data_IF_793379910758
#
_entry.id   IF_793379910758
#
_cell.length_a   1.000
_cell.length_b   1.000
_cell.length_c   1.000
_cell.angle_alpha   90.00
_cell.angle_beta   90.00
_cell.angle_gamma   90.00
#
_symmetry.space_group_name_H-M   'P 1'
#
loop_
_entity.id
_entity.type
_entity.pdbx_description
1 polymer ?
#
# COMPACT_ATOMS: atom_id res chain seq x y z
N UNK A 1 -61.38 0.73 14.59
CA UNK A 1 -60.85 1.32 13.98
C UNK A 1 -58.92 1.51 14.15
N UNK A 2 -58.71 -0.08 14.36
CA UNK A 2 -56.62 -0.71 14.19
C UNK A 2 -56.59 -0.56 15.30
N UNK A 3 -56.26 -1.89 15.97
CA UNK A 3 -55.01 -3.13 15.74
C UNK A 3 -53.75 -2.81 15.90
N UNK A 4 -52.89 -3.00 17.02
CA UNK A 4 -51.71 -3.34 17.41
C UNK A 4 -50.97 -2.19 18.19
N UNK A 5 -50.12 -2.57 19.08
CA UNK A 5 -49.16 -3.44 19.10
C UNK A 5 -48.91 -3.46 20.92
N UNK A 6 -48.52 -4.37 21.25
CA UNK A 6 -47.85 -5.23 22.61
C UNK A 6 -46.17 -4.41 22.69
N UNK A 7 -46.01 -3.64 23.78
CA UNK A 7 -44.56 -2.89 23.96
C UNK A 7 -44.82 -3.63 25.50
N UNK A 8 -44.44 -5.14 25.18
CA UNK A 8 -43.38 -5.62 26.68
C UNK A 8 -42.33 -4.48 26.87
N UNK A 9 -42.26 -3.89 28.05
CA UNK A 9 -41.04 -3.16 28.24
C UNK A 9 -40.69 -4.21 29.93
N UNK A 10 -39.18 -5.62 28.89
CA UNK A 10 -38.61 -6.69 29.69
C UNK A 10 -37.85 -5.54 30.80
N UNK A 11 -38.57 -5.03 32.11
CA UNK A 11 -38.08 -5.10 33.12
C UNK A 11 -37.46 -6.05 33.99
N UNK A 12 -36.62 -6.42 33.34
CA UNK A 12 -36.03 -8.08 34.10
C UNK A 12 -34.32 -7.76 34.77
N UNK A 13 -34.49 -7.73 35.96
CA UNK A 13 -33.11 -7.28 36.27
C UNK A 13 -32.53 -8.43 36.34
N UNK A 14 -31.07 -8.90 35.57
CA UNK A 14 -30.11 -9.41 35.17
C UNK A 14 -29.96 -10.32 35.96
N UNK A 15 -30.63 -12.06 35.83
CA UNK A 15 -30.75 -13.09 36.43
C UNK A 15 -29.05 -13.30 36.71
N UNK A 16 -28.76 -13.98 38.00
CA UNK A 16 -27.29 -14.40 38.44
C UNK A 16 -26.58 -15.48 37.48
N UNK A 17 -27.58 -16.03 36.58
CA UNK A 17 -26.81 -16.49 35.78
C UNK A 17 -26.32 -16.00 34.87
N UNK A 18 -26.73 -14.84 33.99
CA UNK A 18 -26.26 -14.24 32.63
C UNK A 18 -25.42 -13.11 33.02
N UNK A 19 -24.77 -12.53 34.49
CA UNK A 19 -24.23 -12.23 34.80
C UNK A 19 -22.60 -13.38 34.82
N UNK A 20 -22.77 -14.63 35.67
CA UNK A 20 -21.93 -15.70 35.36
C UNK A 20 -21.50 -16.11 34.11
N UNK A 21 -22.52 -16.35 32.91
CA UNK A 21 -22.57 -16.63 32.13
C UNK A 21 -21.36 -15.73 31.13
N UNK A 22 -22.24 -14.50 31.08
CA UNK A 22 -21.37 -13.39 30.98
C UNK A 22 -19.68 -13.53 31.45
N UNK A 23 -19.51 -13.03 32.92
CA UNK A 23 -18.21 -13.16 33.44
C UNK A 23 -17.46 -14.27 32.87
N UNK A 24 -17.85 -15.49 32.47
CA UNK A 24 -16.86 -16.54 31.89
C UNK A 24 -16.51 -16.28 30.79
N UNK A 25 -17.76 -15.80 29.83
CA UNK A 25 -17.22 -15.70 28.29
C UNK A 25 -16.12 -14.91 28.09
N UNK A 26 -16.28 -13.44 29.24
CA UNK A 26 -15.05 -12.55 29.48
C UNK A 26 -13.81 -12.91 29.57
N UNK A 27 -13.83 -13.92 30.51
CA UNK A 27 -12.42 -14.72 31.40
C UNK A 27 -11.78 -15.42 30.33
N UNK A 28 -12.99 -15.85 29.02
CA UNK A 28 -12.03 -16.65 27.76
C UNK A 28 -11.50 -16.03 26.70
N UNK A 29 -12.49 -14.82 26.71
CA UNK A 29 -11.78 -13.69 25.97
C UNK A 29 -10.31 -12.92 25.53
N UNK A 30 -10.52 -12.67 27.49
CA UNK A 30 -9.37 -11.91 28.09
C UNK A 30 -7.69 -12.72 27.25
N UNK A 31 -7.67 -13.94 27.04
CA UNK A 31 -6.38 -14.52 26.25
C UNK A 31 -6.39 -13.83 25.12
N UNK A 32 -7.31 -14.20 24.39
CA UNK A 32 -7.51 -14.31 23.04
C UNK A 32 -7.06 -12.45 22.53
N UNK A 33 -7.75 -11.67 23.47
CA UNK A 33 -7.84 -10.03 22.94
C UNK A 33 -6.16 -10.00 23.58
N UNK A 34 -5.81 -10.50 24.22
CA UNK A 34 -4.10 -10.39 24.87
C UNK A 34 -3.40 -10.53 23.65
N UNK A 35 -3.25 -11.69 22.96
CA UNK A 35 -2.51 -12.56 22.24
C UNK A 35 -2.82 -11.69 21.25
N UNK A 36 -4.00 -11.09 20.71
CA UNK A 36 -3.66 -10.26 19.56
C UNK A 36 -3.45 -9.00 19.58
N UNK A 37 -3.94 -8.37 20.62
CA UNK A 37 -2.43 -6.96 20.80
C UNK A 37 -0.97 -7.44 21.43
N UNK A 38 -0.68 -8.51 21.60
CA UNK A 38 1.11 -8.82 21.20
C UNK A 38 1.26 -8.71 19.90
N UNK A 39 0.49 -9.90 19.05
CA UNK A 39 0.62 -9.82 17.57
C UNK A 39 0.60 -8.48 16.57
N UNK A 40 -0.35 -7.81 16.90
CA UNK A 40 -0.33 -6.26 16.55
C UNK A 40 0.62 -5.59 16.93
N UNK A 41 1.54 -5.54 18.12
CA UNK A 41 2.39 -4.86 18.98
C UNK A 41 3.67 -5.26 17.86
N UNK A 42 3.79 -6.53 17.84
CA UNK A 42 4.93 -7.34 17.33
C UNK A 42 4.94 -6.90 15.53
N UNK A 43 3.45 -6.83 14.78
CA UNK A 43 3.90 -6.22 13.27
C UNK A 43 3.76 -4.70 13.47
N UNK A 44 3.38 -3.99 14.64
CA UNK A 44 3.73 -2.89 14.29
C UNK A 44 5.31 -2.20 14.84
N UNK A 45 6.26 -2.86 15.27
CA UNK A 45 7.35 -2.74 15.54
C UNK A 45 8.30 -3.27 14.29
N UNK A 46 8.16 -4.16 13.51
CA UNK A 46 8.75 -5.10 12.67
C UNK A 46 8.36 -3.80 11.30
N UNK A 47 7.41 -3.19 11.22
CA UNK A 47 6.54 -2.21 10.22
C UNK A 47 7.59 -0.90 10.46
N UNK A 48 7.51 -0.61 11.92
CA UNK A 48 8.90 0.78 12.29
C UNK A 48 9.64 0.83 11.46
N UNK A 49 10.13 -0.33 12.21
CA UNK A 49 12.14 -1.06 11.82
C UNK A 49 11.57 -1.02 9.92
N UNK A 50 10.82 -1.17 9.35
CA UNK A 50 11.35 -1.22 7.91
C UNK A 50 10.87 -0.32 7.42
N UNK A 51 9.93 0.86 8.05
CA UNK A 51 9.40 2.07 7.62
C UNK A 51 11.01 3.00 7.83
N UNK A 52 11.33 2.84 9.40
CA UNK A 52 12.21 3.65 9.57
C UNK A 52 13.69 3.71 8.71
N UNK A 53 14.15 2.64 8.53
CA UNK A 53 15.08 1.88 7.68
C UNK A 53 15.13 2.72 6.40
N UNK A 54 13.84 3.08 5.68
CA UNK A 54 13.39 3.39 4.64
C UNK A 54 13.58 4.59 4.21
N UNK A 55 12.92 5.80 5.49
CA UNK A 55 13.16 6.89 5.67
C UNK A 55 14.39 7.71 4.82
N UNK A 56 15.59 7.67 5.53
CA UNK A 56 16.70 8.12 5.05
C UNK A 56 16.87 7.77 3.35
N UNK A 57 16.73 6.67 3.49
CA UNK A 57 16.95 6.12 1.86
C UNK A 57 15.94 7.29 0.94
N UNK A 58 14.87 7.31 0.74
CA UNK A 58 13.35 7.66 0.36
C UNK A 58 13.89 9.30 0.44
N UNK A 59 14.01 9.91 1.62
CA UNK A 59 14.60 11.51 1.44
C UNK A 59 15.64 11.43 0.52
N UNK A 60 16.64 10.83 0.64
CA UNK A 60 17.98 11.05 -0.25
C UNK A 60 17.92 11.20 -1.63
N UNK A 61 17.01 9.56 -2.01
CA UNK A 61 16.54 9.50 -3.14
C UNK A 61 15.68 10.60 -3.76
N UNK A 62 14.75 11.47 -2.88
CA UNK A 62 14.02 12.61 -3.55
C UNK A 62 14.29 13.40 -3.51
N UNK A 63 15.62 13.99 -3.02
CA UNK A 63 16.83 15.54 -3.46
C UNK A 63 17.47 14.69 -4.73
N UNK A 64 17.96 13.64 -4.41
CA UNK A 64 18.63 13.01 -6.07
C UNK A 64 17.54 13.13 -7.17
N UNK A 65 16.55 12.83 -7.07
CA UNK A 65 15.87 12.97 -7.72
C UNK A 65 15.22 14.57 -8.90
N UNK A 66 15.01 15.05 -7.45
CA UNK A 66 15.09 16.86 -7.34
C UNK A 66 16.05 17.47 -8.54
N UNK A 67 17.30 17.05 -8.11
CA UNK A 67 18.94 17.36 -8.80
C UNK A 67 18.65 16.83 -9.89
N UNK A 68 18.59 15.86 -10.02
CA UNK A 68 18.27 14.96 -11.53
C UNK A 68 17.40 16.04 -12.84
N UNK A 69 16.44 16.30 -12.22
CA UNK A 69 15.02 17.31 -12.79
C UNK A 69 15.94 18.56 -13.04
N UNK A 70 16.56 19.34 -12.36
CA UNK A 70 16.81 20.51 -12.05
C UNK A 70 18.30 20.52 -12.86
N UNK A 71 19.15 20.01 -13.20
CA UNK A 71 20.29 19.66 -13.97
C UNK A 71 19.43 19.11 -15.87
N UNK A 72 18.37 18.42 -15.64
CA UNK A 72 17.78 17.90 -16.96
C UNK A 72 17.20 19.56 -17.73
N UNK A 73 16.45 20.20 -16.88
CA UNK A 73 15.88 21.68 -17.30
C UNK A 73 17.20 22.43 -18.05
N UNK A 74 18.05 22.75 -17.14
CA UNK A 74 19.51 23.44 -17.42
C UNK A 74 20.11 22.78 -18.48
N UNK A 75 20.22 21.67 -19.05
CA UNK A 75 20.70 20.92 -20.15
C UNK A 75 19.82 20.76 -21.32
N UNK A 76 19.02 21.24 -20.88
CA UNK A 76 17.82 20.95 -22.11
C UNK A 76 18.01 23.47 -22.32
N UNK A 77 18.06 23.83 -22.27
CA UNK A 77 18.28 24.91 -22.12
C UNK A 77 19.56 25.74 -22.46
N UNK A 78 20.64 24.98 -21.74
CA UNK A 78 21.90 25.02 -22.48
C UNK A 78 21.86 24.12 -23.95
N UNK A 79 21.28 23.24 -24.14
CA UNK A 79 21.14 23.23 -25.60
C UNK A 79 20.51 24.03 -26.45
N UNK A 80 19.91 24.48 -26.44
CA UNK A 80 18.24 25.20 -26.79
C UNK A 80 19.54 26.55 -26.90
N UNK A 81 20.41 27.07 -25.98
CA UNK A 81 21.36 28.24 -26.32
C UNK A 81 22.92 28.17 -27.10
N UNK A 82 23.01 26.90 -27.40
CA UNK A 82 23.78 26.13 -28.00
C UNK A 82 23.58 26.26 -29.59
N UNK A 83 22.36 26.17 -30.00
CA UNK A 83 21.52 26.35 -31.18
C UNK A 83 21.05 27.33 -31.37
N UNK A 84 20.83 27.95 -30.82
CA UNK A 84 20.51 29.47 -31.43
C UNK A 84 21.74 30.07 -31.58
N UNK A 85 22.53 29.55 -31.40
CA UNK A 85 23.73 30.65 -31.86
C UNK A 85 23.98 30.78 -33.72
N UNK A 86 22.93 29.30 -34.37
CA UNK A 86 23.24 28.80 -35.73
C UNK A 86 21.92 29.08 -35.92
N UNK A 87 20.88 28.98 -35.66
CA UNK A 87 19.28 28.59 -35.71
C UNK A 87 18.16 29.87 -35.10
N UNK A 88 17.31 30.19 -35.59
CA UNK A 88 15.80 30.49 -34.82
C UNK A 88 15.80 30.36 -33.59
N UNK A 89 15.08 31.04 -32.66
CA UNK A 89 14.96 30.15 -31.34
C UNK A 89 13.94 29.24 -30.98
N UNK A 90 13.02 29.51 -32.46
CA UNK A 90 11.57 28.53 -32.59
C UNK A 90 12.00 26.95 -32.83
N UNK A 91 13.42 27.24 -33.76
CA UNK A 91 13.71 25.58 -34.35
C UNK A 91 14.41 24.93 -33.67
N UNK A 92 15.55 25.76 -32.55
CA UNK A 92 16.19 25.28 -31.28
C UNK A 92 15.65 24.74 -30.39
N UNK A 93 14.90 25.52 -29.89
CA UNK A 93 13.62 24.87 -29.03
C UNK A 93 12.84 23.33 -29.41
N UNK A 94 12.49 23.70 -30.83
CA UNK A 94 11.75 22.55 -31.34
C UNK A 94 12.60 21.23 -31.37
N UNK A 95 13.92 21.88 -32.07
CA UNK A 95 14.71 20.37 -32.14
C UNK A 95 15.10 19.82 -30.49
N UNK A 96 15.57 20.57 -29.63
CA UNK A 96 16.01 20.26 -28.10
C UNK A 96 14.55 19.30 -27.62
N UNK A 97 13.36 20.08 -27.86
CA UNK A 97 11.89 19.20 -27.15
C UNK A 97 12.46 17.95 -27.99
N UNK A 98 12.46 17.75 -29.45
CA UNK A 98 11.97 16.72 -29.82
C UNK A 98 13.12 15.04 -29.32
N UNK A 99 14.23 15.82 -29.20
CA UNK A 99 15.25 15.15 -29.20
C UNK A 99 14.65 14.49 -27.59
N UNK A 100 14.75 15.24 -26.24
CA UNK A 100 14.55 14.90 -25.34
C UNK A 100 13.02 14.40 -25.30
N UNK A 101 12.35 14.27 -25.82
CA UNK A 101 10.90 13.71 -26.15
C UNK A 101 11.83 11.92 -25.89
N UNK A 102 11.98 12.02 -27.21
CA UNK A 102 12.48 10.66 -27.49
C UNK A 102 13.35 9.89 -26.39
N UNK A 103 14.28 10.30 -26.06
CA UNK A 103 15.62 9.95 -25.08
C UNK A 103 14.34 9.55 -23.58
N UNK A 104 13.52 10.58 -23.04
CA UNK A 104 12.11 10.26 -22.42
C UNK A 104 11.74 9.13 -22.48
N UNK A 105 11.04 8.79 -23.58
CA UNK A 105 10.37 8.00 -24.27
C UNK A 105 11.04 6.31 -23.60
N UNK A 106 11.84 6.48 -24.14
CA UNK A 106 13.05 5.40 -24.06
C UNK A 106 13.19 4.72 -22.97
N UNK A 107 13.70 6.02 -22.03
CA UNK A 107 13.79 5.83 -20.26
C UNK A 107 12.96 5.50 -19.34
N UNK A 108 11.45 5.97 -20.26
CA UNK A 108 10.31 5.70 -19.41
C UNK A 108 9.92 3.96 -19.73
N UNK A 109 10.41 3.60 -21.12
CA UNK A 109 10.05 2.19 -21.23
C UNK A 109 10.86 1.36 -21.04
N UNK A 110 12.14 1.32 -20.93
CA UNK A 110 13.17 1.16 -19.88
C UNK A 110 12.98 0.86 -18.40
N UNK A 111 12.69 1.87 -17.97
CA UNK A 111 12.53 1.97 -16.15
C UNK A 111 11.29 1.47 -15.99
N UNK A 112 9.89 1.40 -16.91
CA UNK A 112 9.10 0.46 -16.53
C UNK A 112 9.11 -1.06 -16.53
N UNK A 113 9.91 -1.43 -17.90
CA UNK A 113 10.71 -3.03 -17.69
C UNK A 113 11.18 -3.03 -16.51
N UNK A 114 12.19 -2.53 -16.29
CA UNK A 114 13.05 -2.38 -14.85
C UNK A 114 11.90 -3.12 -13.83
N UNK A 115 11.08 -1.72 -13.23
CA UNK A 115 10.10 -2.14 -12.45
C UNK A 115 9.50 -3.71 -12.56
N UNK A 116 8.66 -3.54 -13.11
CA UNK A 116 8.11 -5.01 -13.99
C UNK A 116 9.04 -6.01 -13.58
N UNK A 117 10.37 -6.11 -12.83
CA UNK A 117 11.78 -7.44 -13.01
C UNK A 117 11.78 -7.36 -11.62
N UNK A 118 11.84 -5.81 -11.15
CA UNK A 118 12.36 -5.96 -9.45
C UNK A 118 11.56 -5.80 -7.98
N UNK A 119 10.22 -5.86 -8.78
CA UNK A 119 8.98 -5.52 -8.16
C UNK A 119 8.77 -7.24 -8.05
N UNK A 120 8.92 -7.87 -6.80
CA UNK A 120 8.46 -9.59 -6.79
C UNK A 120 7.17 -9.75 -7.14
N UNK A 121 6.50 -10.28 -8.14
CA UNK A 121 4.90 -10.68 -8.29
C UNK A 121 4.88 -11.09 -7.12
N UNK A 122 3.65 -10.47 -6.33
CA UNK A 122 2.56 -10.79 -5.42
C UNK A 122 2.86 -12.39 -5.30
N UNK A 123 3.31 -12.90 -4.17
CA UNK A 123 4.00 -14.53 -3.97
C UNK A 123 2.64 -15.32 -4.14
N UNK A 124 1.92 -15.67 -5.42
CA UNK A 124 1.40 -16.51 -6.38
C UNK A 124 0.90 -17.62 -5.29
N UNK A 125 1.86 -18.07 -4.86
CA UNK A 125 2.16 -19.58 -3.47
C UNK A 125 1.51 -18.72 -2.32
N UNK A 126 1.42 -17.53 -1.39
CA UNK A 126 0.38 -17.23 -0.66
C UNK A 126 -0.90 -17.20 -1.16
N UNK A 127 -1.13 -16.68 -2.28
CA UNK A 127 -2.62 -16.91 -2.95
C UNK A 127 -3.33 -18.42 -2.74
N UNK A 128 -2.04 -19.07 -3.59
CA UNK A 128 -2.44 -20.96 -3.56
C UNK A 128 -2.57 -21.38 -2.58
N UNK A 129 -1.38 -21.47 -1.47
CA UNK A 129 -2.11 -21.77 -0.16
C UNK A 129 -2.42 -21.14 0.37
N UNK A 130 -3.67 -20.31 0.53
CA UNK A 130 -4.74 -19.90 1.10
C UNK A 130 -5.77 -20.21 0.40
N UNK A 131 -5.96 -20.39 -0.91
CA UNK A 131 -6.99 -20.93 -1.85
C UNK A 131 -7.25 -22.56 -1.09
N UNK A 132 -6.08 -23.62 -1.10
CA UNK A 132 -5.62 -24.52 -0.83
C UNK A 132 -6.63 -24.81 0.84
N UNK A 133 -6.38 -24.04 1.62
CA UNK A 133 -7.25 -24.29 3.12
C UNK A 133 -8.31 -24.14 3.07
N UNK A 134 -8.94 -23.17 1.80
CA UNK A 134 -10.76 -22.94 1.69
C UNK A 134 -11.25 -24.28 1.71
N UNK A 135 -10.59 -24.61 0.30
CA UNK A 135 -11.34 -25.98 -0.36
C UNK A 135 -11.10 -27.17 0.52
N UNK A 136 -9.85 -27.72 1.65
CA UNK A 136 -9.86 -28.89 2.78
C UNK A 136 -10.60 -28.59 3.15
N UNK A 137 -10.72 -27.39 4.19
CA UNK A 137 -12.00 -27.09 5.12
C UNK A 137 -13.45 -27.48 4.73
N UNK A 138 -14.11 -27.51 3.25
CA UNK A 138 -15.14 -27.65 2.61
C UNK A 138 -15.20 -29.15 2.68
N UNK A 139 -14.21 -29.92 2.16
CA UNK A 139 -14.13 -31.28 2.16
C UNK A 139 -14.61 -31.92 3.59
N UNK A 140 -14.03 -31.14 4.81
CA UNK A 140 -14.48 -32.32 6.01
C UNK A 140 -15.56 -31.66 6.84
N UNK A 141 -16.47 -31.31 6.17
CA UNK A 141 -17.91 -30.97 6.61
C UNK A 141 -18.68 -31.69 5.88
N UNK A 142 -18.54 -32.59 4.74
CA UNK A 142 -19.82 -32.97 3.91
C UNK A 142 -19.81 -34.42 4.75
N UNK A 143 -19.12 -35.48 5.18
CA UNK A 143 -18.93 -36.88 5.80
C UNK A 143 -19.86 -36.58 7.29
#
# INVERSE_FOLDING_TARGET
>A
MSTTDHDDIPTGKPSFRDTVTAGLVQKALEPVLRAVRDEVASARREIGERVSGAKAGLVLTGVAVAFALTTLVALAGFVVALLALALPLWTATGITFGVFAIVTAVLFVVGLRGLRRGVPPVPTDTIRAAKERVTTAGDTAGD
#
